data_IF_867773780586
#
_entry.id   IF_867773780586
#
_cell.length_a   1.000
_cell.length_b   1.000
_cell.length_c   1.000
_cell.angle_alpha   90.00
_cell.angle_beta   90.00
_cell.angle_gamma   90.00
#
_symmetry.space_group_name_H-M   'P 1'
#
loop_
_entity.id
_entity.type
_entity.pdbx_description
1 polymer ?
#
# COMPACT_ATOMS: atom_id res chain seq x y z
N UNK A 1 -18.59 -0.01 -18.19
CA UNK A 1 -18.00 -0.04 -16.67
C UNK A 1 -17.05 1.25 -16.82
N UNK A 2 -17.74 2.01 -16.02
CA UNK A 2 -17.38 3.24 -15.70
C UNK A 2 -16.25 3.43 -14.95
N UNK A 3 -15.75 2.90 -13.86
CA UNK A 3 -14.75 2.71 -12.96
C UNK A 3 -14.10 1.45 -12.85
N UNK A 4 -13.17 1.20 -12.73
CA UNK A 4 -12.37 -0.19 -12.11
C UNK A 4 -11.53 0.20 -11.04
N UNK A 5 -11.76 -0.50 -9.79
CA UNK A 5 -10.71 -0.52 -8.23
C UNK A 5 -9.81 -1.55 -8.83
N UNK A 6 -9.06 -1.70 -9.05
CA UNK A 6 -8.00 -2.58 -9.26
C UNK A 6 -6.77 -2.92 -8.11
N UNK A 7 -7.33 -4.27 -7.67
CA UNK A 7 -6.41 -5.00 -6.69
C UNK A 7 -5.15 -4.82 -6.92
N UNK A 8 -4.29 -3.95 -6.98
CA UNK A 8 -2.43 -3.77 -7.07
C UNK A 8 -2.07 -4.67 -5.63
N UNK A 9 -1.06 -4.23 -5.24
CA UNK A 9 -0.09 -5.03 -4.42
C UNK A 9 1.42 -3.71 -3.63
N UNK A 10 1.46 -4.15 -2.71
CA UNK A 10 2.30 -3.40 -2.09
C UNK A 10 3.88 -4.33 -2.71
N UNK A 11 3.89 -5.39 -3.34
CA UNK A 11 4.68 -6.50 -4.34
C UNK A 11 5.28 -5.04 -5.42
N UNK A 12 4.71 -4.38 -5.74
CA UNK A 12 5.41 -3.74 -6.74
C UNK A 12 6.25 -2.88 -6.68
N UNK A 13 6.43 -2.81 -5.15
CA UNK A 13 7.72 -1.80 -4.88
C UNK A 13 8.51 -2.51 -3.74
N UNK A 14 8.48 -4.36 -3.38
CA UNK A 14 9.37 -4.87 -2.62
C UNK A 14 10.64 -4.99 -3.14
N UNK A 15 11.12 -4.44 -4.25
CA UNK A 15 12.45 -4.90 -4.16
C UNK A 15 13.34 -3.93 -3.78
N UNK A 16 12.73 -2.93 -2.57
CA UNK A 16 13.28 -2.25 -1.98
C UNK A 16 13.21 -2.39 -0.77
N UNK A 17 13.11 -3.82 -0.25
CA UNK A 17 12.79 -4.03 1.01
C UNK A 17 14.16 -4.87 1.46
N UNK A 18 14.83 -4.76 0.80
CA UNK A 18 16.23 -5.48 0.76
C UNK A 18 17.59 -4.03 1.33
N UNK A 19 16.89 -3.18 0.84
CA UNK A 19 17.41 -1.89 1.05
C UNK A 19 17.22 -0.84 2.65
N UNK A 20 18.56 -0.60 2.57
CA UNK A 20 18.74 0.45 3.79
C UNK A 20 17.33 1.43 3.92
N UNK A 21 17.05 1.91 4.55
CA UNK A 21 16.68 1.74 6.18
C UNK A 21 15.96 0.44 5.80
N UNK A 22 14.98 0.36 4.83
CA UNK A 22 13.75 -0.68 4.90
C UNK A 22 13.93 -1.81 5.23
N UNK A 23 15.32 -2.94 5.05
CA UNK A 23 15.34 -3.98 5.44
C UNK A 23 15.23 -3.86 7.41
N UNK A 24 16.22 -2.96 7.88
CA UNK A 24 16.41 -3.18 9.41
C UNK A 24 14.79 -3.03 9.81
N UNK A 25 13.63 -1.92 9.22
CA UNK A 25 12.46 -1.99 9.38
C UNK A 25 11.54 -3.58 9.68
N UNK A 26 12.02 -3.87 8.50
CA UNK A 26 11.60 -5.68 7.82
C UNK A 26 12.15 -6.63 8.72
N UNK A 27 13.64 -6.64 9.64
CA UNK A 27 13.69 -7.19 10.51
C UNK A 27 13.79 -7.33 11.94
N UNK A 28 13.28 -6.09 12.15
CA UNK A 28 12.74 -5.95 13.19
C UNK A 28 14.29 -5.03 14.16
N UNK A 29 14.84 -4.42 13.23
CA UNK A 29 16.41 -4.26 13.72
C UNK A 29 15.86 -2.36 14.26
N UNK A 30 15.24 -2.20 15.13
CA UNK A 30 14.52 -0.88 15.08
C UNK A 30 15.08 -0.15 15.19
N UNK A 31 16.35 -0.29 15.86
CA UNK A 31 17.47 0.72 16.86
C UNK A 31 18.36 1.35 15.55
N UNK A 32 18.51 0.86 14.74
CA UNK A 32 19.24 0.93 13.43
C UNK A 32 18.62 1.96 12.23
N UNK A 33 17.26 2.00 12.81
CA UNK A 33 16.66 2.81 11.80
C UNK A 33 16.40 4.12 11.96
N UNK A 34 16.94 5.00 11.20
CA UNK A 34 17.00 7.17 11.58
C UNK A 34 15.67 7.27 11.59
N UNK A 35 15.94 8.24 12.31
CA UNK A 35 14.37 8.68 12.95
C UNK A 35 13.46 9.47 11.53
N UNK A 36 14.27 10.01 10.81
CA UNK A 36 14.20 10.65 9.31
C UNK A 36 14.16 9.29 8.90
N UNK A 37 13.47 8.41 8.27
CA UNK A 37 13.72 7.83 6.97
C UNK A 37 12.91 8.26 5.63
N UNK A 38 12.74 7.72 4.46
CA UNK A 38 12.84 8.42 3.45
C UNK A 38 11.46 7.25 3.22
N UNK A 39 9.68 8.36 2.39
CA UNK A 39 9.14 6.93 2.53
C UNK A 39 9.29 6.92 0.54
N UNK A 40 8.67 5.58 0.64
CA UNK A 40 8.41 5.13 -0.68
C UNK A 40 6.70 5.67 -1.40
N UNK A 41 7.34 6.51 -2.24
CA UNK A 41 6.23 7.24 -2.69
C UNK A 41 5.40 6.27 -4.00
N UNK A 42 4.18 6.61 -4.73
CA UNK A 42 3.51 5.96 -5.35
C UNK A 42 4.40 5.78 -6.45
N UNK A 43 4.94 6.87 -7.22
CA UNK A 43 5.98 7.26 -8.43
C UNK A 43 6.98 5.93 -8.55
N UNK A 44 7.39 5.31 -7.06
CA UNK A 44 7.99 4.20 -7.36
C UNK A 44 7.74 2.93 -7.28
N UNK A 45 8.71 2.30 -8.26
CA UNK A 45 8.23 0.46 -8.66
C UNK A 45 9.28 -0.03 -8.87
N UNK A 46 9.59 -1.07 -8.15
CA UNK A 46 10.91 -1.99 -7.96
C UNK A 46 10.08 -3.51 -7.95
N UNK A 47 9.54 -4.18 -8.71
CA UNK A 47 8.94 -5.69 -8.19
C UNK A 47 10.45 -6.35 -7.53
N UNK A 48 9.86 -7.44 -6.68
CA UNK A 48 11.30 -8.63 -6.79
C UNK A 48 10.66 -9.80 -7.16
N UNK A 49 9.31 -9.99 -7.64
CA UNK A 49 8.98 -11.28 -7.99
C UNK A 49 7.93 -11.22 -9.15
N UNK A 50 7.49 -12.13 -10.12
CA UNK A 50 6.86 -12.15 -11.43
C UNK A 50 5.49 -11.77 -10.74
N UNK A 51 4.63 -12.06 -9.19
CA UNK A 51 3.48 -11.44 -8.89
C UNK A 51 4.02 -10.04 -8.80
N UNK A 52 4.59 -9.49 -8.37
CA UNK A 52 4.85 -7.69 -8.19
C UNK A 52 4.96 -7.19 -9.56
N UNK A 53 5.72 -7.62 -10.55
CA UNK A 53 5.76 -7.20 -11.86
C UNK A 53 4.35 -7.68 -12.89
N UNK A 54 3.86 -8.73 -12.17
CA UNK A 54 1.78 -8.71 -13.12
C UNK A 54 1.21 -7.49 -12.38
N UNK A 55 1.22 -7.15 -10.90
CA UNK A 55 0.69 -6.23 -10.46
C UNK A 55 1.19 -4.77 -11.24
N UNK A 56 2.14 -4.84 -11.49
CA UNK A 56 2.92 -3.23 -12.10
C UNK A 56 2.59 -3.50 -13.17
N UNK A 57 2.45 -3.95 -14.53
CA UNK A 57 1.75 -4.75 -15.94
C UNK A 57 -0.01 -4.32 -15.59
N UNK A 58 -0.22 -4.88 -14.67
CA UNK A 58 -1.97 -4.68 -14.42
C UNK A 58 -2.15 -3.35 -13.93
N UNK A 59 -0.94 -2.33 -13.01
CA UNK A 59 -1.71 -0.97 -13.15
C UNK A 59 -1.16 -0.02 -14.45
N UNK A 60 -0.09 -0.53 -15.12
CA UNK A 60 0.10 -0.07 -16.92
C UNK A 60 -0.73 -0.06 -17.52
N UNK A 61 -1.67 -1.53 -17.84
CA UNK A 61 -2.98 -1.80 -18.69
C UNK A 61 -4.12 -1.08 -17.99
N UNK A 62 -4.40 -0.85 -17.00
CA UNK A 62 -5.08 0.15 -16.33
C UNK A 62 -4.84 1.62 -16.87
N UNK A 63 -4.19 2.12 -16.30
CA UNK A 63 -3.36 3.31 -17.38
C UNK A 63 -3.51 3.44 -18.72
N UNK A 64 -3.55 2.21 -19.29
CA UNK A 64 -4.06 2.91 -20.95
C UNK A 64 -5.28 2.55 -21.24
N UNK A 65 -6.20 1.39 -20.36
CA UNK A 65 -7.34 1.29 -20.65
C UNK A 65 -8.09 2.92 -20.14
N UNK A 66 -7.69 3.82 -19.07
CA UNK A 66 -8.10 5.05 -18.74
C UNK A 66 -7.83 6.24 -20.04
N UNK A 67 -6.68 5.92 -20.38
CA UNK A 67 -6.22 6.91 -21.57
C UNK A 67 -6.68 6.42 -22.93
N UNK A 68 -7.20 5.78 -23.05
CA UNK A 68 -7.70 5.25 -24.67
C UNK A 68 -8.88 4.90 -24.93
N UNK A 69 -9.91 4.85 -23.39
CA UNK A 69 -11.09 4.41 -23.14
C UNK A 69 -11.94 5.46 -22.29
N UNK A 70 -11.51 6.47 -22.04
CA UNK A 70 -12.87 7.17 -20.88
C UNK A 70 -13.18 6.47 -19.47
N UNK A 71 -12.62 5.62 -18.94
CA UNK A 71 -12.31 4.96 -18.00
C UNK A 71 -11.50 4.95 -16.52
N UNK A 72 -12.68 5.66 -15.78
CA UNK A 72 -12.16 5.23 -14.57
C UNK A 72 -11.10 4.05 -13.56
N UNK A 73 -9.52 4.43 -13.51
CA UNK A 73 -8.98 3.29 -13.09
C UNK A 73 -8.45 3.76 -11.70
N UNK A 74 -8.10 3.02 -10.69
CA UNK A 74 -8.00 3.28 -9.55
C UNK A 74 -7.64 2.11 -9.35
N UNK A 75 -6.03 2.13 -8.72
CA UNK A 75 -5.10 1.14 -7.98
C UNK A 75 -4.78 1.32 -6.82
N UNK A 76 -5.13 0.05 -6.37
CA UNK A 76 -4.48 0.15 -4.20
C UNK A 76 -3.68 -0.99 -4.64
N UNK A 77 -2.43 -0.73 -4.02
CA UNK A 77 -1.48 -1.19 -3.56
C UNK A 77 -1.36 -1.84 -2.44
N UNK A 78 -1.94 -2.49 -1.92
CA UNK A 78 -3.01 -3.32 -0.55
C UNK A 78 -1.63 -3.48 -0.01
N UNK A 79 -1.37 -3.62 1.25
CA UNK A 79 -0.67 -4.27 2.51
C UNK A 79 -0.99 -5.35 2.48
N UNK A 80 -0.78 -5.89 3.96
CA UNK A 80 -0.97 -7.25 4.29
C UNK A 80 -2.22 -7.15 5.03
N UNK A 81 -3.14 -8.07 4.67
CA UNK A 81 -4.66 -7.99 5.15
C UNK A 81 -4.23 -9.56 5.51
N UNK A 82 -4.60 -9.74 6.75
CA UNK A 82 -4.83 -11.12 7.74
C UNK A 82 -5.55 -11.55 7.70
N UNK A 83 -6.45 -12.66 7.66
CA UNK A 83 -7.78 -13.31 8.59
C UNK A 83 -7.90 -12.96 10.04
N UNK A 84 -6.54 -13.01 10.88
CA UNK A 84 -6.70 -13.16 12.25
C UNK A 84 -6.52 -11.42 12.47
N UNK A 85 -6.72 -10.54 11.26
CA UNK A 85 -6.96 -8.93 12.06
C UNK A 85 -5.55 -8.46 12.39
N UNK A 86 -4.89 -9.26 12.43
CA UNK A 86 -3.25 -8.92 13.23
C UNK A 86 -2.02 -8.89 12.22
N UNK A 87 -0.87 -8.25 12.79
CA UNK A 87 0.73 -8.66 12.30
C UNK A 87 0.80 -10.33 12.58
N UNK A 88 1.29 -11.32 11.85
CA UNK A 88 1.73 -12.35 11.95
C UNK A 88 3.83 -12.29 11.88
N UNK A 89 3.82 -12.18 11.27
CA UNK A 89 5.76 -11.67 11.49
C UNK A 89 5.76 -10.16 11.90
N UNK A 90 7.42 -9.94 12.13
CA UNK A 90 7.58 -8.79 12.39
C UNK A 90 7.57 -8.21 10.97
N UNK A 91 7.75 -8.14 9.54
CA UNK A 91 7.81 -7.74 8.29
C UNK A 91 6.12 -6.57 8.74
N UNK A 92 5.17 -7.33 8.89
CA UNK A 92 3.85 -6.76 8.47
C UNK A 92 3.58 -6.44 9.89
N UNK A 93 4.46 -5.90 11.07
CA UNK A 93 4.49 -4.40 11.51
C UNK A 93 4.68 -3.12 10.96
N UNK A 94 5.02 -3.48 9.81
CA UNK A 94 5.44 -2.15 8.85
C UNK A 94 4.01 -1.91 8.07
N UNK A 95 3.78 -3.11 7.51
CA UNK A 95 3.10 -3.35 6.20
C UNK A 95 1.73 -3.66 6.52
N UNK A 96 0.89 -4.04 7.62
CA UNK A 96 -0.14 -4.44 7.91
C UNK A 96 -1.97 -3.75 7.61
N UNK A 97 -2.68 -4.14 7.46
CA UNK A 97 -4.20 -3.67 6.59
C UNK A 97 -5.03 -3.83 7.47
N UNK A 98 -5.39 -3.56 8.35
CA UNK A 98 -6.84 -4.00 9.28
C UNK A 98 -7.77 -3.81 8.10
N UNK A 99 -8.95 -4.85 8.81
CA UNK A 99 -10.07 -5.15 8.14
C UNK A 99 -10.73 -3.82 7.44
N UNK A 100 -11.10 -2.90 8.71
CA UNK A 100 -11.82 -2.01 8.72
C UNK A 100 -10.96 -0.15 7.75
N UNK A 101 -9.83 -0.50 7.76
CA UNK A 101 -9.09 0.45 6.57
C UNK A 101 -9.37 -0.06 5.14
N UNK A 102 -8.98 -1.38 5.04
CA UNK A 102 -9.12 -1.55 3.63
C UNK A 102 -10.65 -1.34 3.33
N UNK A 103 -11.67 -2.05 3.83
CA UNK A 103 -12.68 -1.56 3.84
C UNK A 103 -13.44 0.19 3.54
N UNK A 104 -12.57 1.03 4.33
CA UNK A 104 -12.81 2.47 4.03
C UNK A 104 -12.09 2.46 2.66
N UNK A 105 -10.64 2.30 2.74
CA UNK A 105 -10.04 2.17 1.41
C UNK A 105 -10.71 1.96 -0.03
N UNK A 106 -11.69 0.61 0.18
CA UNK A 106 -12.35 0.48 -1.05
C UNK A 106 -13.66 1.32 -1.40
N UNK A 107 -13.92 2.01 -0.43
CA UNK A 107 -14.98 2.65 0.11
C UNK A 107 -15.18 4.08 -0.83
N UNK A 108 -13.96 4.20 -0.44
CA UNK A 108 -13.46 5.52 -0.83
C UNK A 108 -12.59 5.84 -2.14
N UNK A 109 -12.27 4.76 -2.68
CA UNK A 109 -11.95 4.38 -4.24
C UNK A 109 -13.78 4.66 -5.42
N UNK A 110 -14.45 3.88 -4.86
CA UNK A 110 -16.23 3.54 -4.92
C UNK A 110 -16.42 4.62 -5.43
N UNK A 111 -16.50 5.66 -4.34
CA UNK A 111 -17.12 6.93 -3.70
C UNK A 111 -16.13 8.18 -4.70
N UNK A 112 -14.79 8.16 -5.07
CA UNK A 112 -14.36 9.41 -5.54
C UNK A 112 -15.07 9.57 -6.63
N UNK A 113 -14.35 11.40 -6.33
CA UNK A 113 -14.71 11.80 -7.76
C UNK A 113 -13.99 11.57 -9.17
N UNK A 114 -15.58 11.77 -10.17
CA UNK A 114 -15.85 11.20 -11.42
C UNK A 114 -14.60 11.78 -11.71
N UNK A 115 -13.97 12.82 -11.84
CA UNK A 115 -12.71 13.42 -12.35
C UNK A 115 -11.41 12.62 -12.53
N UNK A 116 -10.98 11.82 -11.59
CA UNK A 116 -10.40 10.57 -11.30
C UNK A 116 -10.47 9.62 -12.38
N UNK A 117 -9.53 9.94 -13.48
CA UNK A 117 -9.54 9.06 -14.43
C UNK A 117 -8.25 8.19 -14.19
N UNK A 118 -7.24 8.40 -13.61
CA UNK A 118 -6.27 7.25 -13.52
C UNK A 118 -5.36 7.74 -11.76
N UNK A 119 -5.63 6.87 -11.17
CA UNK A 119 -4.59 6.94 -9.69
C UNK A 119 -4.01 5.65 -9.60
N UNK A 120 -3.09 5.53 -8.23
CA UNK A 120 -2.27 4.53 -7.27
C UNK A 120 -2.34 5.12 -6.35
N UNK A 121 -2.48 4.24 -5.17
CA UNK A 121 -2.89 4.79 -3.59
C UNK A 121 -2.20 3.38 -3.02
N UNK A 122 -1.73 3.93 -1.69
CA UNK A 122 -1.31 2.87 -1.29
C UNK A 122 -2.28 2.72 -0.05
N UNK A 123 -2.73 1.20 0.78
CA UNK A 123 -3.24 1.14 1.24
C UNK A 123 -2.43 0.57 2.67
N UNK A 124 -2.18 1.11 3.51
CA UNK A 124 -2.13 0.36 5.30
C UNK A 124 -2.70 1.07 5.83
N UNK A 125 -2.01 0.61 7.13
CA UNK A 125 -2.82 0.84 8.51
C UNK A 125 -1.87 1.72 9.23
N UNK A 126 -2.15 2.88 10.62
CA UNK A 126 -1.55 3.57 10.91
C UNK A 126 -0.92 2.84 11.76
N UNK A 127 0.59 2.27 10.82
CA UNK A 127 1.70 1.60 12.09
C UNK A 127 2.78 2.61 12.14
N UNK A 128 3.39 2.23 13.04
CA UNK A 128 4.44 2.86 13.70
C UNK A 128 5.55 3.10 12.29
N UNK A 129 5.76 1.98 11.77
CA UNK A 129 7.29 1.37 11.04
C UNK A 129 6.83 1.79 9.58
N UNK A 130 5.50 2.10 9.05
CA UNK A 130 5.44 2.02 8.06
C UNK A 130 6.55 2.96 7.22
N UNK A 131 6.71 2.54 5.96
CA UNK A 131 6.93 3.54 4.51
C UNK A 131 6.52 3.67 3.69
N UNK A 132 5.49 3.44 3.68
CA UNK A 132 4.53 3.53 2.39
C UNK A 132 3.83 5.11 2.67
N UNK A 133 4.15 5.89 1.87
CA UNK A 133 3.43 7.51 1.49
C UNK A 133 2.01 7.14 1.68
N UNK A 134 1.09 7.18 2.65
CA UNK A 134 -0.29 7.44 2.37
C UNK A 134 -0.80 9.21 2.19
N UNK A 135 0.11 9.75 2.29
CA UNK A 135 -0.36 11.16 2.01
C UNK A 135 -1.03 11.55 0.98
N UNK A 136 -0.77 10.97 -0.31
CA UNK A 136 -1.64 11.47 -1.55
C UNK A 136 -3.09 10.58 -1.46
N UNK A 137 -2.95 9.24 -0.65
CA UNK A 137 -4.69 8.69 -0.36
C UNK A 137 -5.46 9.52 0.59
N UNK A 138 -4.67 10.12 1.45
CA UNK A 138 -5.22 10.95 2.74
C UNK A 138 -5.80 12.45 1.75
N UNK A 139 -4.92 12.62 0.85
CA UNK A 139 -5.18 13.97 0.49
C UNK A 139 -6.18 13.93 -0.75
N UNK A 140 -6.40 12.89 -1.65
CA UNK A 140 -7.10 12.93 -2.64
C UNK A 140 -8.61 12.18 -2.26
N UNK A 141 -8.71 10.92 -1.51
CA UNK A 141 -9.67 10.75 -0.92
C UNK A 141 -10.19 10.90 0.03
N UNK A 142 -9.12 11.45 1.25
CA UNK A 142 -9.82 11.44 2.64
C UNK A 142 -9.63 10.25 3.54
N UNK A 143 -8.47 9.22 2.99
CA UNK A 143 -8.14 8.11 3.66
C UNK A 143 -6.88 8.63 5.25
N UNK A 144 -8.05 8.30 6.21
CA UNK A 144 -7.32 8.32 7.55
C UNK A 144 -8.20 6.71 7.90
N UNK A 145 -6.65 5.77 8.71
CA UNK A 145 -6.48 4.74 8.64
C UNK A 145 -7.11 4.60 10.41
N UNK A 146 -7.72 3.70 10.99
CA UNK A 146 -8.05 3.55 12.53
C UNK A 146 -6.91 2.25 12.73
N UNK A 147 -7.20 1.62 12.23
CA UNK A 147 -6.39 0.45 13.21
C UNK A 147 -4.71 0.40 12.98
N UNK A 148 -3.75 0.00 14.01
CA UNK A 148 -2.54 0.16 13.91
C UNK A 148 -2.20 -1.45 14.02
N UNK A 149 -0.53 -2.00 13.30
CA UNK A 149 -0.26 -2.95 14.33
C UNK A 149 0.20 -2.75 15.26
N UNK A 150 0.54 -1.77 15.89
CA UNK A 150 1.08 -1.15 17.42
C UNK A 150 0.17 -1.67 18.45
N UNK A 151 -0.74 -2.27 18.17
CA UNK A 151 -2.21 -2.81 19.39
C UNK A 151 -1.60 -3.77 19.36
N UNK A 152 -1.17 -4.65 18.42
CA UNK A 152 -1.17 -6.46 18.53
C UNK A 152 0.14 -6.74 17.56
N UNK A 153 1.56 -6.17 18.06
CA UNK A 153 2.65 -6.10 17.53
C UNK A 153 3.10 -7.19 17.46
N UNK A 154 3.46 -7.47 16.37
CA UNK A 154 4.28 -9.04 16.70
C UNK A 154 5.90 -9.20 17.17
N UNK A 155 6.06 -9.57 18.16
CA UNK A 155 7.34 -10.13 18.71
C UNK A 155 7.97 -11.39 18.19
N UNK A 156 8.76 -11.69 17.72
CA UNK A 156 9.53 -13.00 17.48
C UNK A 156 9.96 -13.35 18.75
N UNK A 157 10.17 -14.85 19.00
CA UNK A 157 10.58 -15.59 20.14
C UNK A 157 11.73 -15.81 19.83
#
# INVERSE_FOLDING_TARGET
IKRVVFASSGSVIRGKDNLPPYDAILSGNYGEVPEDFPMITRDQIRPEALYGASKVWGEALGRHFSDDYDMSVICVRIGSVRKENRPLSVRENAIYLGHSDICQMLQLCIEADQNINYDVFFAVSDNKWNYRDISHAREVLGYIPKDSADNNFFVSD
#
